data_IF_982631540899
#
_entry.id   IF_982631540899
#
_cell.length_a   1.000
_cell.length_b   1.000
_cell.length_c   1.000
_cell.angle_alpha   90.00
_cell.angle_beta   90.00
_cell.angle_gamma   90.00
#
_symmetry.space_group_name_H-M   'P 1'
#
loop_
_entity.id
_entity.type
_entity.pdbx_description
1 polymer ?
#
# COMPACT_ATOMS: atom_id res chain seq x y z
N UNK A 1 -17.61 18.91 0.32
CA UNK A 1 -17.75 18.30 1.30
C UNK A 1 -17.34 16.77 0.86
N UNK A 2 -16.34 15.54 0.99
CA UNK A 2 -15.97 14.66 0.75
C UNK A 2 -17.03 13.50 0.75
N UNK A 3 -17.97 12.79 0.36
CA UNK A 3 -18.66 11.55 0.60
C UNK A 3 -18.36 10.63 1.45
N UNK A 4 -19.02 10.13 2.26
CA UNK A 4 -18.77 9.02 3.30
C UNK A 4 -18.25 7.83 2.29
N UNK A 5 -18.82 7.06 1.38
CA UNK A 5 -18.12 6.39 0.34
C UNK A 5 -16.57 6.51 0.03
N UNK A 6 -16.12 7.99 -0.72
CA UNK A 6 -15.26 8.53 -0.73
C UNK A 6 -13.82 8.57 0.92
N UNK A 7 -14.39 8.90 1.46
CA UNK A 7 -14.46 9.04 2.89
C UNK A 7 -13.57 7.98 3.02
N UNK A 8 -14.13 6.89 3.33
CA UNK A 8 -14.32 5.75 3.41
C UNK A 8 -12.80 5.18 2.82
N UNK A 9 -12.63 5.40 1.37
CA UNK A 9 -11.74 4.48 0.21
C UNK A 9 -10.78 5.47 0.79
N UNK A 10 -10.68 6.24 0.64
CA UNK A 10 -9.40 7.35 1.14
C UNK A 10 -9.02 7.20 2.39
N UNK A 11 -9.21 6.43 3.44
CA UNK A 11 -8.98 6.25 4.91
C UNK A 11 -8.64 4.83 4.46
N UNK A 12 -9.08 4.08 3.96
CA UNK A 12 -8.78 2.46 3.41
C UNK A 12 -7.04 2.50 2.46
N UNK A 13 -6.81 4.21 1.84
CA UNK A 13 -5.93 3.81 1.29
C UNK A 13 -4.41 4.10 2.63
N UNK A 14 -4.85 5.43 3.17
CA UNK A 14 -4.09 5.81 4.56
C UNK A 14 -3.62 4.45 5.25
N UNK A 15 -4.76 3.21 5.53
CA UNK A 15 -4.62 2.72 6.49
C UNK A 15 -3.36 1.66 6.11
N UNK A 16 -3.93 1.00 4.85
CA UNK A 16 -3.65 -0.11 4.52
C UNK A 16 -2.30 0.14 3.78
N UNK A 17 -2.21 1.15 2.99
CA UNK A 17 -1.47 1.64 2.53
C UNK A 17 0.42 1.66 3.51
N UNK A 18 0.05 2.50 4.72
CA UNK A 18 0.58 2.23 5.57
C UNK A 18 1.04 1.04 5.86
N UNK A 19 0.04 0.15 6.59
CA UNK A 19 0.24 -1.11 6.75
C UNK A 19 1.16 -1.92 6.30
N UNK A 20 1.32 -2.25 4.46
CA UNK A 20 1.74 -2.64 3.64
C UNK A 20 3.28 -2.40 3.97
N UNK A 21 3.56 -1.11 3.81
CA UNK A 21 4.30 -0.35 4.16
C UNK A 21 5.34 -0.92 5.00
N UNK A 22 4.86 -0.68 6.38
CA UNK A 22 5.43 -1.33 7.04
C UNK A 22 6.02 -2.66 7.56
N UNK A 23 4.85 -3.46 6.97
CA UNK A 23 4.95 -4.83 6.97
C UNK A 23 5.91 -5.52 5.89
N UNK A 24 6.15 -4.50 4.86
CA UNK A 24 7.18 -4.53 3.64
C UNK A 24 8.97 -4.10 4.51
N UNK A 25 8.94 -3.13 5.19
CA UNK A 25 9.77 -3.29 5.61
C UNK A 25 10.10 -3.86 6.88
N UNK A 26 9.38 -4.46 7.50
CA UNK A 26 9.53 -5.70 8.74
C UNK A 26 10.30 -6.73 7.94
N UNK A 27 9.79 -7.07 6.64
CA UNK A 27 9.91 -8.51 6.17
C UNK A 27 11.37 -8.29 5.30
N UNK A 28 12.13 -6.70 5.43
CA UNK A 28 13.57 -7.10 4.96
C UNK A 28 14.62 -7.15 6.10
N UNK A 29 13.90 -6.68 7.20
CA UNK A 29 14.45 -6.59 8.20
C UNK A 29 15.09 -8.33 9.14
N UNK A 30 13.52 -8.45 8.57
CA UNK A 30 13.46 -10.25 9.09
C UNK A 30 14.52 -10.86 7.96
N UNK A 31 14.31 -10.70 7.04
CA UNK A 31 15.24 -11.26 5.79
C UNK A 31 17.39 -11.32 6.25
N UNK A 32 17.27 -9.43 6.31
CA UNK A 32 18.70 -9.47 6.85
C UNK A 32 19.11 -10.29 8.12
N UNK A 33 18.03 -10.52 9.01
CA UNK A 33 18.50 -11.05 10.42
C UNK A 33 18.15 -12.72 9.70
N UNK A 34 18.42 -13.36 8.44
CA UNK A 34 18.21 -14.55 8.38
C UNK A 34 16.79 -15.00 8.46
N UNK A 35 15.85 -14.56 8.97
CA UNK A 35 14.69 -14.92 9.25
C UNK A 35 13.83 -15.30 8.06
N UNK A 36 13.91 -16.01 6.96
CA UNK A 36 13.17 -16.07 5.91
C UNK A 36 11.73 -16.28 5.48
N UNK A 37 11.86 -17.17 6.73
CA UNK A 37 10.13 -17.63 6.79
C UNK A 37 9.48 -16.63 7.43
N UNK A 38 9.59 -16.42 8.32
CA UNK A 38 9.32 -14.68 8.37
C UNK A 38 9.02 -13.66 7.62
N UNK A 39 9.79 -13.38 6.95
CA UNK A 39 10.06 -12.51 5.90
C UNK A 39 9.30 -12.62 4.61
N UNK A 40 9.02 -14.03 4.44
CA UNK A 40 7.91 -14.55 3.59
C UNK A 40 6.37 -14.38 3.86
N UNK A 41 6.11 -14.51 5.09
CA UNK A 41 4.84 -14.32 5.97
C UNK A 41 4.40 -12.67 6.18
N UNK A 42 5.60 -11.74 6.40
CA UNK A 42 5.20 -10.81 6.56
C UNK A 42 5.03 -9.82 4.81
N UNK A 43 5.90 -10.68 3.77
CA UNK A 43 5.85 -10.01 2.37
C UNK A 43 4.58 -10.83 2.06
N UNK A 44 3.77 -11.64 2.35
CA UNK A 44 2.36 -12.30 2.08
C UNK A 44 1.37 -11.53 3.14
N UNK A 45 1.52 -10.76 3.92
CA UNK A 45 0.85 -9.74 4.84
C UNK A 45 0.71 -8.37 4.36
N UNK A 46 2.30 -8.00 4.04
CA UNK A 46 2.13 -6.64 2.44
C UNK A 46 1.39 -6.57 1.67
N UNK A 47 1.17 -8.00 0.95
CA UNK A 47 0.85 -7.67 -0.06
C UNK A 47 -0.74 -7.63 -0.44
N UNK A 48 -1.19 -8.47 1.00
CA UNK A 48 -2.85 -8.53 1.31
C UNK A 48 -3.41 -7.25 1.61
N UNK A 49 -2.41 -5.98 2.38
CA UNK A 49 -2.95 -5.02 2.92
C UNK A 49 -2.76 -3.96 1.24
N UNK A 50 -1.29 -4.56 0.80
CA UNK A 50 -1.64 -3.82 -0.57
C UNK A 50 -2.87 -3.95 -1.57
N UNK A 51 -3.32 -5.11 -2.11
CA UNK A 51 -4.60 -5.62 -2.40
C UNK A 51 -5.39 -4.50 -1.90
N UNK A 52 -6.21 -4.44 -0.57
CA UNK A 52 -7.06 -4.04 -0.43
C UNK A 52 -6.79 -2.19 -0.62
N UNK A 53 -5.96 -1.58 -0.32
CA UNK A 53 -5.45 -0.34 -0.99
C UNK A 53 -5.88 -0.12 -2.54
N UNK A 54 -5.53 -1.28 -3.04
CA UNK A 54 -5.13 -0.70 -4.48
C UNK A 54 -7.04 -1.22 -4.67
N UNK A 55 -7.61 -1.94 -3.90
CA UNK A 55 -9.07 -1.78 -4.52
C UNK A 55 -9.53 -0.68 -4.04
N UNK A 56 -9.21 -0.26 -3.22
CA UNK A 56 -9.51 1.57 -2.44
C UNK A 56 -9.38 2.07 -3.63
N UNK A 57 -8.40 2.11 -4.31
CA UNK A 57 -8.09 3.28 -5.28
C UNK A 57 -8.55 2.91 -6.77
N UNK A 58 -8.84 1.97 -6.97
CA UNK A 58 -9.65 1.50 -8.06
C UNK A 58 -11.18 1.71 -8.07
N UNK A 59 -12.13 2.08 -6.71
CA UNK A 59 -13.13 2.54 -6.61
C UNK A 59 -13.21 3.92 -6.62
N UNK A 60 -12.05 4.58 -6.39
CA UNK A 60 -12.10 6.08 -6.49
C UNK A 60 -11.93 6.61 -7.91
N UNK A 61 -11.31 5.36 -8.84
CA UNK A 61 -10.70 5.90 -10.39
C UNK A 61 -11.70 5.39 -11.14
N UNK A 62 -12.87 4.47 -10.40
CA UNK A 62 -13.75 4.48 -11.18
C UNK A 62 -14.60 5.19 -11.25
N UNK A 63 -15.30 6.06 -10.14
CA UNK A 63 -15.98 6.92 -9.71
C UNK A 63 -15.57 8.09 -10.84
N UNK A 64 -14.79 8.13 -10.51
CA UNK A 64 -14.04 9.26 -11.46
C UNK A 64 -14.03 9.40 -12.71
N UNK A 65 -14.12 8.21 -13.72
CA UNK A 65 -14.14 7.36 -14.89
C UNK A 65 -16.13 7.61 -15.16
N UNK A 66 -16.84 7.52 -14.20
CA UNK A 66 -18.10 7.74 -14.45
C UNK A 66 -18.89 8.79 -14.51
N UNK A 67 -17.88 9.78 -14.11
CA UNK A 67 -18.29 11.13 -14.44
C UNK A 67 -18.49 11.96 -13.00
N UNK A 68 -18.58 11.16 -11.91
CA UNK A 68 -18.79 11.36 -10.39
C UNK A 68 -17.25 11.80 -10.26
N UNK A 69 -16.84 13.46 -9.96
CA UNK A 69 -15.96 14.39 -9.48
C UNK A 69 -15.66 13.55 -8.39
N UNK A 70 -14.23 13.37 -7.98
CA UNK A 70 -13.72 13.08 -6.47
C UNK A 70 -12.65 14.26 -6.02
N UNK A 71 -13.53 14.46 -4.86
CA UNK A 71 -13.37 15.62 -4.43
C UNK A 71 -11.34 16.15 -4.10
N UNK A 72 -10.81 17.21 -4.45
CA UNK A 72 -9.44 16.49 -4.34
C UNK A 72 -9.35 17.21 -3.41
N UNK A 73 -8.89 16.73 -1.94
CA UNK A 73 -8.34 17.15 -0.75
C UNK A 73 -6.85 16.69 -0.25
N UNK A 74 -6.45 17.18 0.57
CA UNK A 74 -5.32 16.99 1.24
C UNK A 74 -4.95 15.35 1.65
N UNK A 75 -6.25 14.98 2.42
CA UNK A 75 -6.04 13.39 2.75
C UNK A 75 -6.19 12.46 1.69
N UNK A 76 -7.03 12.59 0.80
CA UNK A 76 -7.24 11.94 -0.52
C UNK A 76 -5.44 11.74 -0.93
N UNK A 77 -4.56 13.14 -1.25
CA UNK A 77 -3.07 12.92 -1.54
C UNK A 77 -2.27 12.41 -0.67
N UNK A 78 -2.63 12.04 0.72
CA UNK A 78 -1.74 11.29 1.60
C UNK A 78 -2.42 10.54 1.67
N UNK A 79 -3.53 9.80 0.99
CA UNK A 79 -4.20 8.30 0.51
C UNK A 79 -3.03 7.60 -0.38
N UNK A 80 -3.18 8.55 -1.61
CA UNK A 80 -2.25 8.12 -2.97
C UNK A 80 -1.04 7.87 -2.56
N UNK A 81 0.07 8.69 -1.52
CA UNK A 81 0.97 9.15 -1.40
C UNK A 81 1.18 7.61 -0.19
N UNK A 82 0.75 7.21 0.53
CA UNK A 82 0.91 6.07 1.42
C UNK A 82 0.65 4.88 0.48
N UNK A 83 -0.14 4.77 -0.51
CA UNK A 83 0.04 3.71 -1.47
C UNK A 83 0.76 3.30 -2.31
N UNK A 84 1.60 4.98 -3.09
CA UNK A 84 2.15 4.86 -4.06
C UNK A 84 3.46 4.62 -3.26
N UNK A 85 3.77 5.15 -2.40
CA UNK A 85 5.32 4.55 -1.66
C UNK A 85 5.31 2.92 -0.81
N UNK A 86 3.87 2.57 -0.71
CA UNK A 86 4.48 0.92 -0.42
C UNK A 86 4.62 0.36 -1.79
N UNK A 87 3.95 0.39 -2.56
CA UNK A 87 4.74 -0.05 -3.99
C UNK A 87 5.42 0.01 -4.13
N UNK A 88 6.13 1.25 -4.17
CA UNK A 88 7.93 1.50 -4.46
C UNK A 88 8.57 0.63 -3.64
N UNK A 89 8.16 0.45 -1.99
CA UNK A 89 8.96 -0.78 -1.42
C UNK A 89 8.84 -2.04 -1.51
N UNK A 90 8.13 -2.42 -1.70
CA UNK A 90 7.43 -3.77 -1.80
C UNK A 90 8.13 -4.28 -3.37
N UNK A 91 7.75 -3.54 -4.22
CA UNK A 91 8.64 -3.56 -5.58
C UNK A 91 10.37 -3.27 -5.93
N UNK A 92 10.47 -2.52 -5.22
CA UNK A 92 12.10 -2.52 -5.39
C UNK A 92 12.69 -3.66 -4.20
N UNK A 93 11.81 -4.24 -3.47
CA UNK A 93 12.63 -5.03 -2.55
C UNK A 93 12.37 -6.78 -3.19
N UNK A 94 11.51 -6.81 -3.50
CA UNK A 94 11.09 -7.86 -4.41
C UNK A 94 12.16 -7.76 -5.45
N UNK A 95 12.73 -7.01 -6.38
CA UNK A 95 13.29 -7.22 -7.58
C UNK A 95 14.88 -7.17 -7.54
N UNK A 96 14.97 -6.88 -6.34
CA UNK A 96 16.56 -6.75 -6.05
C UNK A 96 17.26 -8.11 -5.80
N UNK A 97 18.38 -8.41 -6.40
CA UNK A 97 19.00 -9.84 -5.97
C UNK A 97 19.56 -9.99 -4.55
N UNK A 98 18.97 -11.72 -4.27
CA UNK A 98 18.90 -11.71 -2.56
C UNK A 98 20.60 -11.21 -2.18
N UNK A 99 21.52 -11.18 -3.34
CA UNK A 99 22.74 -11.14 -2.23
C UNK A 99 22.93 -9.64 -2.20
N UNK A 100 22.00 -8.71 -2.45
CA UNK A 100 21.92 -6.97 -2.63
C UNK A 100 21.62 -6.67 -0.62
N UNK A 101 20.41 -7.63 -0.48
CA UNK A 101 19.79 -8.05 0.60
C UNK A 101 20.66 -8.07 1.98
N UNK A 102 21.56 -8.97 1.90
CA UNK A 102 22.44 -9.46 2.97
C UNK A 102 24.02 -9.16 2.95
#
# INVERSE_FOLDING_TARGET
MTEPSNLEAIMGLIMYGGEAKGKAVEAIHAARDGQFEEAQHLLQEATNSLNIAHKSQTHLLSQEAAGDAVELSLLMVHGQDHMMTALAVSYTHLTLPTSDLV
#
